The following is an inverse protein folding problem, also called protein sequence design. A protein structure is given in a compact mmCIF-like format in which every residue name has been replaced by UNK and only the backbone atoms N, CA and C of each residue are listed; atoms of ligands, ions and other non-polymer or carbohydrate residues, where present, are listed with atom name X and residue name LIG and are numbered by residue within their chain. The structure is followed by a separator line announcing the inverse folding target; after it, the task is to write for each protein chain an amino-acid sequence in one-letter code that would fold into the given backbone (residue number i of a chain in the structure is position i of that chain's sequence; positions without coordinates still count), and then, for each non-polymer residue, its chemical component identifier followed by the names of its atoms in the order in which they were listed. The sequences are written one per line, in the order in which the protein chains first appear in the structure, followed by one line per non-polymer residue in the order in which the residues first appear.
data_IF_122402490291
#
_entry.id   IF_122402490291
#
_cell.length_a   1.000
_cell.length_b   1.000
_cell.length_c   1.000
_cell.angle_alpha   90.00
_cell.angle_beta   90.00
_cell.angle_gamma   90.00
#
_symmetry.space_group_name_H-M   'P 1'
#
loop_
_entity.id
_entity.type
_entity.pdbx_description
1 polymer ?
#
# COMPACT_ATOMS: atom_id res chain seq x y z
N UNK A 1 2.89 18.79 16.02
CA UNK A 1 3.86 17.49 15.59
C UNK A 1 3.23 16.60 14.75
N UNK A 2 2.05 16.55 14.98
CA UNK A 2 1.77 15.62 13.68
C UNK A 2 1.90 16.16 12.62
N UNK A 3 1.71 17.08 12.06
CA UNK A 3 2.54 17.86 11.06
C UNK A 3 3.46 17.36 10.42
N UNK A 4 4.29 17.74 11.58
CA UNK A 4 5.71 17.37 11.20
C UNK A 4 6.05 15.48 10.37
N UNK A 5 5.35 14.68 11.50
CA UNK A 5 5.40 13.12 10.91
C UNK A 5 4.72 13.29 9.12
N UNK A 6 3.71 13.96 8.67
CA UNK A 6 3.30 13.58 7.87
C UNK A 6 4.65 14.00 6.28
N UNK A 7 5.51 15.23 6.66
CA UNK A 7 6.64 15.85 6.06
C UNK A 7 7.72 14.43 5.96
N UNK A 8 7.76 13.71 6.90
CA UNK A 8 8.66 12.97 7.40
C UNK A 8 8.13 11.58 6.51
N UNK A 9 6.91 11.27 6.25
CA UNK A 9 6.27 9.96 5.82
C UNK A 9 6.50 10.71 4.26
N UNK A 10 6.30 11.93 3.68
CA UNK A 10 6.88 12.06 2.34
C UNK A 10 7.99 12.12 1.80
N UNK A 11 8.96 12.20 2.67
CA UNK A 11 10.09 12.64 2.80
C UNK A 11 11.26 11.12 2.46
N UNK A 12 10.31 10.25 3.07
CA UNK A 12 10.83 8.68 3.39
C UNK A 12 10.66 8.44 1.38
N UNK A 13 9.40 8.68 1.64
CA UNK A 13 8.71 8.10 -0.05
C UNK A 13 9.57 8.62 -1.23
N UNK A 14 9.90 9.66 -1.05
CA UNK A 14 10.86 10.49 -1.88
C UNK A 14 12.05 9.83 -1.72
N UNK A 15 13.00 9.64 -0.99
CA UNK A 15 14.41 8.74 -0.61
C UNK A 15 14.30 7.41 -1.19
N UNK A 16 12.42 6.60 -0.88
CA UNK A 16 12.30 5.41 -1.68
C UNK A 16 12.86 5.22 -3.13
N UNK A 17 11.72 6.52 -3.45
CA UNK A 17 11.95 6.83 -5.20
C UNK A 17 13.29 7.08 -5.82
N UNK A 18 14.22 7.67 -4.82
CA UNK A 18 15.71 8.26 -5.65
C UNK A 18 16.60 7.18 -5.53
N UNK A 19 16.11 5.73 -4.76
CA UNK A 19 17.11 4.81 -4.55
C UNK A 19 16.65 3.87 -5.78
N UNK A 20 15.39 3.79 -6.10
CA UNK A 20 15.16 2.82 -7.41
C UNK A 20 15.10 3.46 -8.44
N UNK A 21 15.12 5.14 -8.67
CA UNK A 21 15.92 5.83 -9.70
C UNK A 21 17.05 5.25 -10.17
N UNK A 22 18.55 5.66 -8.93
CA UNK A 22 19.15 5.03 -9.21
C UNK A 22 20.41 3.75 -9.98
N UNK A 23 20.66 4.27 -11.15
CA UNK A 23 20.96 3.30 -11.96
C UNK A 23 22.40 2.90 -12.00
N UNK A 24 22.98 3.31 -10.83
CA UNK A 24 24.46 3.02 -10.42
C UNK A 24 24.44 1.62 -9.83
N UNK A 25 23.58 1.22 -9.27
CA UNK A 25 23.62 -0.22 -8.67
C UNK A 25 22.33 -1.26 -9.46
N UNK A 26 22.97 -2.54 -9.13
CA UNK A 26 22.55 -3.70 -9.79
C UNK A 26 21.24 -3.85 -8.91
N UNK A 27 19.61 -4.26 -9.82
CA UNK A 27 18.28 -4.07 -9.36
C UNK A 27 18.40 -5.17 -8.21
N UNK A 28 18.92 -5.91 -8.16
CA UNK A 28 18.84 -6.97 -6.68
C UNK A 28 19.42 -5.89 -5.67
N UNK A 29 21.06 -5.35 -6.10
CA UNK A 29 21.25 -4.58 -5.00
C UNK A 29 19.91 -3.26 -4.12
N UNK A 30 19.49 -2.80 -4.71
CA UNK A 30 18.60 -1.73 -4.55
C UNK A 30 17.38 -2.55 -3.86
N UNK A 31 16.96 -3.54 -4.25
CA UNK A 31 16.00 -4.17 -3.31
C UNK A 31 16.19 -4.68 -2.11
N UNK A 32 17.81 -5.07 -1.61
CA UNK A 32 18.13 -5.23 -0.41
C UNK A 32 18.73 -4.11 0.62
N UNK A 33 18.80 -3.10 -0.53
CA UNK A 33 19.25 -1.74 0.49
C UNK A 33 17.43 -1.28 1.29
N UNK A 34 16.77 -1.25 0.23
CA UNK A 34 15.51 -0.93 0.43
C UNK A 34 15.04 -1.69 1.63
N UNK A 35 15.24 -3.42 1.94
CA UNK A 35 14.80 -4.41 2.67
C UNK A 35 15.57 -3.97 4.08
N UNK A 36 16.79 -3.60 3.96
CA UNK A 36 17.81 -3.15 4.72
C UNK A 36 17.16 -2.02 5.86
N UNK A 37 16.98 -1.02 5.34
CA UNK A 37 16.43 0.68 5.63
C UNK A 37 15.17 0.21 6.27
N UNK A 38 14.37 -0.91 5.20
CA UNK A 38 12.58 -0.96 5.79
C UNK A 38 12.89 -1.82 7.37
N UNK A 39 13.69 -2.61 7.44
CA UNK A 39 14.00 -3.55 8.85
C UNK A 39 14.30 -2.67 10.14
N UNK A 40 15.68 -1.87 9.81
CA UNK A 40 15.89 -0.93 10.46
C UNK A 40 14.77 0.11 10.78
N UNK A 41 13.90 0.41 9.79
CA UNK A 41 12.97 1.63 10.30
C UNK A 41 11.81 0.97 11.14
N UNK A 42 11.54 -0.08 10.89
CA UNK A 42 10.65 -0.97 11.63
C UNK A 42 10.99 -1.85 12.87
N UNK A 43 12.06 -1.95 13.40
CA UNK A 43 13.45 -2.27 14.62
C UNK A 43 13.02 -0.69 15.62
N UNK A 44 13.14 0.26 14.88
CA UNK A 44 13.64 1.68 15.35
C UNK A 44 11.87 2.08 16.29
N UNK A 45 11.06 1.92 15.07
CA UNK A 45 9.53 2.18 15.75
C UNK A 45 9.02 1.31 16.37
N UNK A 46 9.17 0.10 16.52
CA UNK A 46 9.04 -1.14 17.44
C UNK A 46 9.61 -0.30 19.09
N UNK A 47 11.28 -0.24 19.09
CA UNK A 47 11.96 0.19 19.97
C UNK A 47 11.32 1.41 20.84
N UNK A 48 11.27 2.60 19.65
CA UNK A 48 10.38 3.61 20.68
C UNK A 48 9.42 3.86 20.90
N UNK A 49 8.46 2.46 20.00
CA UNK A 49 6.95 2.04 20.84
C UNK A 49 6.84 2.20 22.74
N UNK A 50 8.34 1.41 23.20
CA UNK A 50 8.13 1.36 24.31
C UNK A 50 8.25 2.84 24.92
N UNK A 51 8.44 3.48 24.57
CA UNK A 51 8.12 5.06 25.13
C UNK A 51 7.13 6.18 24.69
N UNK A 52 6.64 5.87 23.49
CA UNK A 52 5.96 6.34 22.63
C UNK A 52 4.90 5.88 22.15
N UNK A 53 3.49 5.54 22.38
CA UNK A 53 3.34 4.10 21.90
C UNK A 53 2.52 4.52 20.37
N UNK A 54 2.34 3.10 19.43
CA UNK A 54 1.75 3.50 17.79
C UNK A 54 0.93 3.89 18.28
N UNK A 55 0.22 5.10 17.65
CA UNK A 55 -1.37 5.72 17.75
C UNK A 55 -1.38 6.42 16.65
N UNK A 56 -1.89 5.37 15.45
CA UNK A 56 -2.36 6.02 14.19
C UNK A 56 -3.36 7.20 13.97
N UNK A 57 -4.09 7.09 15.07
CA UNK A 57 -4.79 8.44 14.76
C UNK A 57 -4.04 10.03 15.11
N UNK A 58 -3.16 10.07 16.36
CA UNK A 58 -2.07 11.13 16.78
C UNK A 58 -1.03 11.46 15.50
N UNK A 59 -0.83 9.93 14.34
CA UNK A 59 0.18 10.15 13.64
C UNK A 59 1.56 10.08 14.29
N UNK A 60 1.94 9.53 15.94
CA UNK A 60 3.30 8.95 16.52
C UNK A 60 4.46 8.78 15.26
N UNK A 61 5.32 9.56 16.34
CA UNK A 61 6.64 9.43 15.42
C UNK A 61 6.93 7.85 15.37
N UNK A 62 6.79 6.97 16.17
CA UNK A 62 7.01 5.76 16.33
C UNK A 62 6.09 4.83 15.55
N UNK A 63 5.00 5.71 14.85
CA UNK A 63 3.63 4.97 13.67
C UNK A 63 4.37 5.40 12.61
N UNK A 64 5.19 6.33 12.22
CA UNK A 64 5.46 6.67 11.44
C UNK A 64 6.48 6.32 10.88
N UNK A 65 7.51 5.39 11.46
CA UNK A 65 8.75 5.08 11.74
C UNK A 65 8.53 3.29 11.23
N UNK A 66 7.54 2.68 12.12
CA UNK A 66 6.57 1.39 11.75
C UNK A 66 6.06 1.32 10.04
N UNK A 67 5.29 2.14 10.32
CA UNK A 67 4.55 2.33 9.07
C UNK A 67 5.38 2.43 7.79
N UNK A 68 6.40 3.55 7.80
CA UNK A 68 7.12 4.04 6.52
C UNK A 68 8.46 2.96 6.95
N UNK A 69 9.17 1.94 7.19
CA UNK A 69 9.70 0.76 7.24
C UNK A 69 8.84 -0.50 6.69
N UNK A 70 7.46 -0.63 6.89
CA UNK A 70 6.82 -1.54 6.47
C UNK A 70 6.53 -1.16 5.04
N UNK A 71 6.25 0.01 4.86
CA UNK A 71 6.10 0.30 2.84
C UNK A 71 7.55 0.26 2.49
N UNK A 72 8.64 0.67 3.14
CA UNK A 72 9.84 -0.29 2.23
C UNK A 72 10.21 -1.29 2.40
N UNK A 73 9.70 -1.94 2.99
CA UNK A 73 9.72 -3.30 2.87
C UNK A 73 9.08 -4.04 1.72
N UNK A 74 7.47 -3.20 1.76
CA UNK A 74 6.65 -4.07 0.53
C UNK A 74 7.44 -3.46 -0.73
N UNK A 75 7.86 -2.21 -0.74
CA UNK A 75 8.39 -1.61 -1.93
C UNK A 75 9.65 -2.59 -2.50
N UNK A 76 10.86 -3.09 -1.30
CA UNK A 76 11.37 -3.78 -1.49
C UNK A 76 11.10 -5.41 -2.34
N UNK A 77 10.41 -6.12 -1.76
CA UNK A 77 9.74 -7.01 -2.24
C UNK A 77 8.83 -7.14 -3.35
N UNK A 78 8.01 -5.73 -3.66
CA UNK A 78 7.17 -6.07 -4.79
C UNK A 78 8.58 -5.66 -5.93
N UNK A 79 9.26 -4.99 -5.37
CA UNK A 79 10.33 -4.84 -6.96
C UNK A 79 11.15 -5.87 -6.96
N UNK A 80 11.57 -6.37 -6.12
CA UNK A 80 12.08 -7.76 -6.53
C UNK A 80 11.63 -8.78 -7.66
N UNK A 81 10.27 -8.90 -7.26
CA UNK A 81 9.34 -10.17 -7.51
C UNK A 81 9.41 -9.45 -9.13
N UNK A 82 8.92 -8.11 -8.96
CA UNK A 82 8.71 -7.26 -10.94
C UNK A 82 9.67 -7.27 -11.61
N UNK A 83 10.32 -6.30 -10.78
CA UNK A 83 12.26 -6.22 -11.76
C UNK A 83 12.97 -6.93 -12.09
N UNK A 84 12.99 -7.51 -10.56
CA UNK A 84 14.76 -8.41 -10.97
C UNK A 84 14.11 -10.37 -11.16
N UNK A 85 12.94 -10.41 -10.65
CA UNK A 85 12.26 -12.05 -11.07
C UNK A 85 11.55 -11.87 -12.48
N UNK A 86 11.50 -10.69 -12.94
CA UNK A 86 10.20 -10.36 -14.30
C UNK A 86 8.88 -10.77 -13.91
N UNK A 87 8.08 -11.23 -12.90
CA UNK A 87 7.00 -11.63 -12.24
C UNK A 87 5.91 -10.12 -12.98
N UNK A 88 6.42 -9.53 -13.62
CA UNK A 88 5.09 -8.21 -13.64
C UNK A 88 4.09 -8.60 -14.15
N UNK A 89 3.81 -10.00 -15.50
CA UNK A 89 2.12 -10.07 -15.27
C UNK A 89 1.65 -10.53 -14.66
N UNK A 90 2.27 -11.30 -13.41
CA UNK A 90 1.61 -11.83 -12.32
C UNK A 90 0.53 -10.65 -11.59
N UNK A 91 1.61 -9.82 -11.46
CA UNK A 91 1.36 -8.38 -10.41
C UNK A 91 0.74 -7.19 -11.49
N UNK A 92 0.53 -7.08 -12.54
CA UNK A 92 -0.68 -6.11 -13.26
C UNK A 92 -1.65 -5.60 -12.79
N UNK A 93 -2.21 -6.63 -11.87
CA UNK A 93 -3.73 -5.88 -11.36
C UNK A 93 -3.01 -4.60 -10.73
N UNK A 94 -2.03 -4.96 -9.52
CA UNK A 94 -1.38 -3.93 -8.54
C UNK A 94 -1.20 -2.35 -9.31
N UNK A 95 -0.83 -2.49 -10.81
CA UNK A 95 -0.45 -1.43 -11.68
C UNK A 95 -1.55 -0.90 -11.87
N UNK A 96 -3.21 -1.52 -12.19
CA UNK A 96 -4.44 -0.98 -12.44
C UNK A 96 -4.84 -0.21 -11.11
N UNK A 97 -4.20 -0.59 -9.71
CA UNK A 97 -4.63 0.45 -8.36
C UNK A 97 -3.87 1.16 -8.50
N UNK A 98 -2.13 1.20 -8.50
CA UNK A 98 -1.54 2.27 -8.95
C UNK A 98 -1.63 3.41 -9.70
N UNK A 99 -2.28 3.37 -10.80
CA UNK A 99 -2.39 4.23 -11.96
C UNK A 99 -3.46 5.26 -11.71
N UNK A 100 -4.91 4.57 -11.12
CA UNK A 100 -5.91 5.44 -10.33
C UNK A 100 -5.90 5.64 -8.72
N UNK A 101 -4.34 5.27 -8.00
CA UNK A 101 -4.85 5.03 -6.81
C UNK A 101 -5.93 6.45 -5.61
N UNK A 102 -5.49 7.28 -6.25
CA UNK A 102 -6.24 8.63 -5.52
C UNK A 102 -7.88 8.26 -6.07
N UNK A 103 -8.28 7.76 -6.93
CA UNK A 103 -9.42 7.64 -7.47
C UNK A 103 -9.88 6.60 -6.83
N UNK A 104 -8.67 5.19 -6.64
CA UNK A 104 -9.02 4.43 -5.51
C UNK A 104 -9.56 4.98 -4.57
N UNK A 105 -8.94 5.27 -3.59
CA UNK A 105 -9.02 5.81 -2.60
C UNK A 105 -10.25 7.07 -2.13
N UNK A 106 -10.72 7.59 -3.16
CA UNK A 106 -12.11 8.78 -3.16
C UNK A 106 -13.35 7.72 -3.30
N UNK A 107 -13.35 6.89 -4.23
CA UNK A 107 -14.16 6.03 -4.43
C UNK A 107 -14.91 4.91 -3.32
N UNK A 108 -13.53 4.88 -2.77
CA UNK A 108 -13.40 3.70 -1.46
C UNK A 108 -14.67 4.41 -0.23
N UNK A 109 -14.17 6.07 -0.23
CA UNK A 109 -14.57 6.73 0.70
C UNK A 109 -16.09 7.02 0.83
N UNK A 110 -16.32 7.58 -0.62
CA UNK A 110 -17.64 7.56 -0.86
C UNK A 110 -18.86 6.63 -1.66
N UNK A 111 -18.50 5.65 -1.95
CA UNK A 111 -19.17 4.54 -2.11
C UNK A 111 -19.17 3.49 -1.07
N UNK A 112 -20.34 2.92 -0.56
CA UNK A 112 -20.61 2.74 0.49
C UNK A 112 -20.48 0.70 -0.23
N UNK A 113 -19.53 0.49 -0.59
CA UNK A 113 -19.53 -1.23 -1.74
C UNK A 113 -19.44 -2.56 -0.60
N UNK A 114 -19.63 -2.04 0.99
CA UNK A 114 -20.34 -2.98 1.70
C UNK A 114 -21.56 -3.20 1.80
N UNK A 115 -22.32 -2.47 2.04
CA UNK A 115 -23.91 -2.40 1.34
C UNK A 115 -24.58 -3.40 0.19
N UNK A 116 -23.67 -3.02 -0.75
CA UNK A 116 -23.64 -3.79 -2.06
C UNK A 116 -23.12 -5.02 -1.83
N UNK A 117 -22.26 -5.30 -1.02
CA UNK A 117 -21.32 -7.00 -1.28
C UNK A 117 -22.18 -7.71 -0.42
N UNK A 118 -22.68 -7.10 0.96
CA UNK A 118 -23.97 -7.21 2.00
C UNK A 118 -24.88 -7.99 1.14
N UNK A 119 -25.48 -6.91 -0.07
CA UNK A 119 -27.03 -7.81 -0.73
C UNK A 119 -26.60 -8.96 -1.40
N UNK A 120 -25.24 -9.30 -2.31
CA UNK A 120 -24.97 -10.19 -3.19
C UNK A 120 -24.50 -11.68 -1.89
N UNK A 121 -23.98 -11.46 -0.63
CA UNK A 121 -23.38 -12.18 0.14
C UNK A 121 -24.61 -12.33 1.33
N UNK A 122 -25.94 -12.11 0.75
CA UNK A 122 -27.36 -12.86 1.88
C UNK A 122 -27.39 -14.41 1.71
N UNK A 123 -27.38 -14.78 3.22
CA UNK A 123 -27.25 -16.28 3.52
C UNK A 123 -26.12 -17.00 3.88
N UNK A 124 -24.91 -15.89 3.58
CA UNK A 124 -23.96 -16.25 4.16
C UNK A 124 -23.34 -15.69 5.58
N UNK A 125 -24.37 -14.87 5.97
CA UNK A 125 -23.67 -13.84 6.96
C UNK A 125 -23.69 -14.68 8.61
N UNK A 126 -24.13 -16.15 8.71
CA UNK A 126 -23.82 -16.82 9.97
C UNK A 126 -22.60 -17.69 9.79
N UNK A 127 -21.48 -17.10 8.56
CA UNK A 127 -20.29 -18.14 8.38
C UNK A 127 -19.24 -17.41 9.02
N UNK A 128 -17.88 -18.07 9.73
CA UNK A 128 -16.83 -17.27 10.21
C UNK A 128 -15.95 -16.71 8.91
N UNK A 129 -16.02 -16.98 7.91
CA UNK A 129 -15.61 -16.33 7.04
C UNK A 129 -15.89 -15.05 6.23
N UNK A 130 -17.42 -15.04 6.63
CA UNK A 130 -18.15 -13.62 5.91
C UNK A 130 -17.60 -12.63 5.86
N UNK A 131 -16.88 -11.90 6.99
CA UNK A 131 -15.89 -10.40 6.75
C UNK A 131 -14.64 -10.38 5.86
N UNK A 132 -14.07 -12.11 6.18
CA UNK A 132 -13.31 -12.06 4.17
C UNK A 132 -13.88 -11.85 3.43
N UNK A 133 -15.14 -13.10 2.86
CA UNK A 133 -15.75 -13.04 1.87
C UNK A 133 -15.48 -11.78 1.14
N UNK A 134 -16.83 -10.71 2.20
CA UNK A 134 -17.37 -9.56 1.68
C UNK A 134 -16.10 -8.20 2.13
N UNK A 135 -14.86 -8.45 2.21
CA UNK A 135 -14.01 -7.75 1.80
C UNK A 135 -13.16 -7.76 0.67
N UNK A 136 -13.05 -9.28 0.53
CA UNK A 136 -12.46 -9.86 -0.90
C UNK A 136 -13.76 -9.21 -2.02
N UNK A 137 -14.66 -9.57 -1.81
CA UNK A 137 -15.57 -8.71 -2.77
C UNK A 137 -15.55 -7.51 -2.81
N UNK A 138 -15.66 -6.29 -1.72
CA UNK A 138 -15.59 -5.18 -2.08
C UNK A 138 -14.30 -4.78 -2.95
N UNK A 139 -12.95 -5.71 -2.86
CA UNK A 139 -11.99 -5.15 -3.19
C UNK A 139 -11.79 -5.59 -4.49
N UNK A 140 -12.40 -6.73 -5.15
CA UNK A 140 -12.87 -7.03 -6.39
C UNK A 140 -13.75 -6.36 -7.41
N UNK A 141 -14.95 -5.74 -6.37
CA UNK A 141 -15.90 -4.86 -7.57
C UNK A 141 -15.13 -3.50 -7.88
N UNK A 142 -14.26 -2.95 -6.88
CA UNK A 142 -13.30 -2.13 -6.94
C UNK A 142 -12.55 -2.42 -8.10
N UNK A 143 -11.82 -3.19 -8.26
CA UNK A 143 -10.67 -3.52 -9.15
C UNK A 143 -11.24 -3.58 -10.38
N UNK A 144 -12.35 -4.38 -10.65
CA UNK A 144 -13.43 -4.38 -12.07
C UNK A 144 -13.85 -3.20 -12.58
N UNK A 145 -14.22 -1.82 -11.57
CA UNK A 145 -14.31 -0.37 -12.09
C UNK A 145 -12.97 0.18 -12.21
N UNK A 146 -11.89 0.03 -11.70
CA UNK A 146 -10.48 0.60 -12.36
C UNK A 146 -10.05 0.21 -13.37
N UNK A 147 -10.34 -1.42 -13.67
CA UNK A 147 -10.05 -2.10 -14.77
C UNK A 147 -10.56 -1.91 -16.16
N UNK A 148 -11.88 -1.03 -15.77
CA UNK A 148 -12.80 -0.60 -16.65
C UNK A 148 -12.38 0.31 -17.25
N UNK A 149 -11.83 1.64 -16.30
CA UNK A 149 -11.17 3.07 -16.25
C UNK A 149 -9.62 2.56 -16.93
N UNK A 150 -9.30 2.20 -16.50
CA UNK A 150 -7.72 1.63 -17.48
C UNK A 150 -7.88 1.11 -18.62
N UNK A 151 -9.00 0.55 -19.36
CA UNK A 151 -9.61 0.44 -20.44
C UNK A 151 -9.54 1.55 -21.41
N UNK A 152 -10.51 2.37 -20.49
CA UNK A 152 -10.95 3.56 -21.25
C UNK A 152 -9.72 4.67 -21.69
N UNK A 153 -8.11 4.30 -20.56
CA UNK A 153 -7.18 5.41 -20.71
C UNK A 153 -7.57 6.71 -19.91
N UNK A 154 -9.00 6.28 -18.81
CA UNK A 154 -9.00 7.60 -18.32
C UNK A 154 -8.79 7.37 -16.56
N UNK A 155 -7.48 8.26 -16.50
CA UNK A 155 -6.92 8.51 -15.85
C UNK A 155 -6.71 9.38 -15.18
N UNK A 156 -6.95 9.42 -13.75
CA UNK A 156 -7.20 10.80 -12.99
C UNK A 156 -5.64 11.28 -12.25
N UNK A 157 -5.13 12.44 -13.16
CA UNK A 157 -4.41 13.00 -12.78
C UNK A 157 -3.86 14.17 -11.96
N UNK A 158 -3.42 13.89 -10.95
CA UNK A 158 -3.73 15.44 -9.85
C UNK A 158 -2.54 16.01 -9.88
#
# INVERSE_FOLDING_TARGET
LSSLNFVVTVLMGCFAGQILRTQKYQKSRRAFVLAVIGVLLVGAGLLINQVFPIIKKIWSSSFTLYSGGLCFLLTALTYYIVDVRGWGKVLSWLKIYGMNAILAYCVGMVVNFTSVSASVLVGFEGMACYPILLTFLNSTILLVILSIMYKHKIFLKV
#
